data_IF_354913191519
#
_entry.id   IF_354913191519
#
_cell.length_a   1.000
_cell.length_b   1.000
_cell.length_c   1.000
_cell.angle_alpha   90.00
_cell.angle_beta   90.00
_cell.angle_gamma   90.00
#
_symmetry.space_group_name_H-M   'P 1'
#
loop_
_entity.id
_entity.type
_entity.pdbx_description
1 polymer ?
#
# COMPACT_ATOMS: atom_id res chain seq x y z
N UNK A 1 -2.18 -16.49 -5.65
CA UNK A 1 -0.94 -15.93 -5.44
C UNK A 1 -0.99 -14.81 -4.13
N UNK A 2 0.67 -14.52 -3.97
CA UNK A 2 1.03 -13.96 -3.05
C UNK A 2 0.78 -12.53 -2.80
N UNK A 3 0.86 -11.68 -2.24
CA UNK A 3 0.56 -10.19 -1.79
C UNK A 3 1.50 -9.57 -2.52
N UNK A 4 2.99 -9.92 -2.37
CA UNK A 4 4.02 -9.69 -3.32
C UNK A 4 3.65 -9.58 -5.20
N UNK A 5 2.72 -10.67 -5.61
CA UNK A 5 2.73 -11.01 -7.29
C UNK A 5 1.26 -10.41 -7.40
N UNK A 6 0.65 -10.05 -6.75
CA UNK A 6 -0.72 -9.31 -6.58
C UNK A 6 -0.24 -7.52 -7.22
N UNK A 7 0.96 -7.13 -6.14
CA UNK A 7 1.46 -5.64 -6.16
C UNK A 7 2.22 -5.68 -7.40
N UNK A 8 3.35 -6.73 -7.80
CA UNK A 8 3.48 -6.72 -9.22
C UNK A 8 2.89 -6.07 -10.23
N UNK A 9 1.94 -7.37 -10.01
CA UNK A 9 1.11 -6.87 -11.15
C UNK A 9 0.13 -6.26 -11.54
N UNK A 10 -0.36 -4.95 -10.15
CA UNK A 10 -0.95 -4.16 -10.22
C UNK A 10 0.23 -2.56 -10.56
N UNK A 11 1.15 -3.13 -10.32
CA UNK A 11 2.28 -1.64 -10.60
C UNK A 11 2.74 -1.82 -11.78
N UNK A 12 3.08 -2.85 -12.39
CA UNK A 12 2.67 -3.12 -13.93
C UNK A 12 1.37 -2.30 -14.70
N UNK A 13 0.56 -2.43 -14.21
CA UNK A 13 -1.11 -2.04 -14.77
C UNK A 13 -0.66 -0.63 -14.80
N UNK A 14 -0.74 0.21 -13.63
CA UNK A 14 -0.17 1.29 -13.45
C UNK A 14 0.74 1.71 -14.52
N UNK A 15 2.38 1.38 -14.43
CA UNK A 15 2.96 1.83 -15.60
C UNK A 15 2.69 1.66 -16.75
N UNK A 16 2.00 0.79 -17.22
CA UNK A 16 1.38 0.76 -18.94
C UNK A 16 0.23 1.93 -19.06
N UNK A 17 -0.66 2.54 -18.12
CA UNK A 17 -1.61 3.31 -17.88
C UNK A 17 -0.93 4.72 -17.73
N UNK A 18 0.16 4.59 -17.41
CA UNK A 18 0.75 5.85 -17.04
C UNK A 18 1.44 6.86 -18.54
N UNK A 19 2.15 5.61 -19.07
CA UNK A 19 2.64 5.95 -20.09
C UNK A 19 1.63 5.91 -21.44
N UNK A 20 0.39 5.17 -21.32
CA UNK A 20 -0.66 5.26 -22.64
C UNK A 20 -1.37 6.80 -22.47
N UNK A 21 -1.31 7.67 -21.08
CA UNK A 21 -1.58 8.80 -20.42
C UNK A 21 -0.85 10.07 -20.81
N UNK A 22 0.46 9.28 -21.27
CA UNK A 22 1.56 10.39 -21.35
C UNK A 22 1.99 11.17 -19.92
N UNK A 23 1.36 9.94 -19.01
CA UNK A 23 2.43 10.21 -17.56
C UNK A 23 3.27 9.34 -17.39
N UNK A 24 4.39 9.95 -16.37
CA UNK A 24 5.18 9.10 -15.48
C UNK A 24 4.85 8.03 -14.56
N UNK A 25 5.30 6.92 -14.44
CA UNK A 25 4.57 6.22 -13.56
C UNK A 25 4.94 6.65 -11.63
N UNK A 26 5.70 7.50 -11.97
CA UNK A 26 6.38 7.77 -10.67
C UNK A 26 4.97 9.39 -10.48
N UNK A 27 4.09 9.94 -11.15
CA UNK A 27 3.13 10.67 -10.69
C UNK A 27 2.40 10.07 -10.18
N UNK A 28 1.95 8.36 -10.38
CA UNK A 28 0.68 7.75 -9.23
C UNK A 28 1.26 7.12 -8.55
N UNK A 29 0.73 7.53 -7.20
CA UNK A 29 1.06 6.68 -6.34
C UNK A 29 -0.21 5.45 -5.94
N UNK A 30 0.37 4.30 -5.53
CA UNK A 30 -0.72 3.21 -5.44
C UNK A 30 -1.12 3.10 -3.56
N UNK A 31 -2.00 3.63 -3.51
CA UNK A 31 -2.05 3.19 -1.83
C UNK A 31 -3.12 2.10 -1.85
N UNK A 32 -2.53 0.98 -0.88
CA UNK A 32 -3.23 0.02 -0.89
C UNK A 32 -4.30 -0.01 0.54
N UNK A 33 -5.11 -0.44 0.07
CA UNK A 33 -5.75 -0.43 1.01
C UNK A 33 -5.57 -2.00 2.38
N UNK A 34 -5.58 -1.30 3.49
CA UNK A 34 -5.30 -2.48 4.68
C UNK A 34 -6.47 -2.63 5.62
N UNK A 35 -7.72 -2.11 5.57
CA UNK A 35 -8.56 -1.94 6.41
C UNK A 35 -8.98 -3.14 6.33
N UNK A 36 -9.35 -3.99 7.60
CA UNK A 36 -9.71 -5.26 7.87
C UNK A 36 -8.80 -6.26 7.55
N UNK A 37 -7.31 -5.68 7.20
CA UNK A 37 -6.72 -6.90 6.86
C UNK A 37 -5.16 -7.12 7.74
N UNK A 38 -4.93 -8.18 8.63
CA UNK A 38 -4.11 -8.36 9.26
C UNK A 38 -2.66 -7.80 9.20
N UNK A 39 -2.04 -7.40 10.30
CA UNK A 39 -0.41 -6.94 10.14
C UNK A 39 0.40 -7.80 9.02
N UNK A 40 0.58 -9.17 9.07
CA UNK A 40 0.70 -9.61 8.60
C UNK A 40 1.23 -9.69 6.96
N UNK A 41 -0.26 -9.25 6.10
CA UNK A 41 -0.44 -8.91 5.14
C UNK A 41 0.74 -7.34 4.52
N UNK A 42 0.32 -6.51 6.00
CA UNK A 42 0.93 -5.42 5.30
C UNK A 42 2.55 -5.06 5.29
N UNK A 43 2.91 -6.44 6.28
CA UNK A 43 4.63 -6.89 6.54
C UNK A 43 4.96 -7.21 5.02
N UNK A 44 4.30 -8.37 3.88
CA UNK A 44 4.48 -8.65 3.29
C UNK A 44 4.37 -7.42 2.32
N UNK A 45 3.57 -6.59 2.42
CA UNK A 45 3.71 -5.76 1.03
C UNK A 45 4.65 -4.92 1.47
N UNK A 46 4.93 -4.57 2.74
CA UNK A 46 6.06 -3.76 2.74
C UNK A 46 7.07 -4.24 2.19
N UNK A 47 7.37 -5.86 2.31
CA UNK A 47 8.89 -6.37 1.50
C UNK A 47 8.56 -6.19 0.16
N UNK A 48 7.37 -5.76 -0.39
CA UNK A 48 7.55 -6.03 -1.84
C UNK A 48 7.37 -3.96 -2.03
N UNK A 49 8.05 -3.45 -1.38
CA UNK A 49 8.14 -1.88 -1.10
C UNK A 49 6.69 -1.21 -1.48
N UNK A 50 5.75 -1.79 -0.93
CA UNK A 50 4.33 -0.51 -0.95
C UNK A 50 4.49 -0.07 0.24
N UNK A 51 4.38 1.03 0.62
CA UNK A 51 4.57 1.99 1.58
C UNK A 51 3.37 3.08 1.77
N UNK A 52 2.41 3.16 1.34
CA UNK A 52 1.31 3.47 1.24
C UNK A 52 0.26 2.67 1.58
N UNK A 53 -0.21 2.70 2.62
CA UNK A 53 -1.66 2.44 2.94
C UNK A 53 -2.69 3.08 3.57
N UNK A 54 -4.16 2.53 3.28
CA UNK A 54 -5.13 3.02 3.62
C UNK A 54 -5.90 2.45 4.58
N UNK A 55 -6.30 3.21 5.42
CA UNK A 55 -7.11 2.65 6.29
C UNK A 55 -8.44 3.26 6.92
N UNK A 56 -9.61 2.59 7.44
CA UNK A 56 -11.04 3.60 7.59
C UNK A 56 -11.58 3.73 9.23
N UNK A 57 -10.76 3.05 9.69
CA UNK A 57 -11.39 3.08 11.26
C UNK A 57 -10.23 3.46 12.25
N UNK A 58 -10.15 4.55 12.81
CA UNK A 58 -8.86 5.28 13.78
C UNK A 58 -8.57 4.14 14.88
N UNK A 59 -8.99 3.97 15.07
CA UNK A 59 -8.97 2.87 16.30
C UNK A 59 -8.15 1.15 15.93
N UNK A 60 -8.46 1.04 14.08
CA UNK A 60 -7.60 -0.28 13.80
C UNK A 60 -6.01 0.57 13.37
N UNK A 61 -6.39 1.95 13.04
CA UNK A 61 -5.71 2.03 12.01
C UNK A 61 -3.90 2.68 13.32
N UNK A 62 -4.50 2.94 14.29
CA UNK A 62 -4.25 3.20 15.97
C UNK A 62 -3.15 1.86 16.36
N UNK A 63 -3.82 0.59 16.11
CA UNK A 63 -3.24 -0.31 16.56
C UNK A 63 -1.89 -0.34 15.87
N UNK A 64 -2.28 -0.90 14.55
CA UNK A 64 -1.62 -1.09 13.36
C UNK A 64 -0.07 -0.09 13.24
N UNK A 65 -0.85 1.01 13.27
CA UNK A 65 0.77 1.79 13.58
C UNK A 65 1.74 1.39 15.15
N UNK A 66 0.99 1.83 15.76
CA UNK A 66 1.55 0.81 17.09
C UNK A 66 2.53 -0.49 16.74
N UNK A 67 1.82 -1.60 16.36
CA UNK A 67 2.64 -2.93 15.79
C UNK A 67 3.53 -2.54 14.90
N UNK A 68 3.64 -1.46 14.17
CA UNK A 68 4.71 -1.27 12.95
C UNK A 68 5.71 -0.12 12.91
N UNK A 69 5.81 0.01 14.05
CA UNK A 69 6.50 1.16 14.88
C UNK A 69 7.58 1.51 14.34
N UNK A 70 8.71 0.59 14.03
CA UNK A 70 9.90 0.13 13.57
C UNK A 70 9.68 0.08 12.03
N UNK A 71 8.78 0.45 11.41
CA UNK A 71 8.71 0.80 10.20
C UNK A 71 8.16 2.06 9.71
N UNK A 72 8.86 3.17 9.80
CA UNK A 72 8.67 4.58 9.50
C UNK A 72 8.58 4.99 8.43
N UNK A 73 9.14 4.02 7.66
CA UNK A 73 8.51 4.13 6.06
C UNK A 73 7.07 4.03 5.52
N UNK A 74 6.14 3.57 6.30
CA UNK A 74 4.98 3.51 6.12
C UNK A 74 4.86 4.78 5.88
N UNK A 75 3.24 5.16 4.54
CA UNK A 75 2.83 6.19 5.13
C UNK A 75 0.95 5.80 5.23
N UNK A 76 0.68 6.29 6.47
CA UNK A 76 -0.73 6.07 6.38
C UNK A 76 -1.62 7.14 5.58
N UNK A 77 -3.02 6.61 5.20
CA UNK A 77 -3.70 7.25 4.57
C UNK A 77 -5.16 6.86 5.43
N UNK A 78 -6.05 8.00 5.43
CA UNK A 78 -7.65 7.53 6.26
C UNK A 78 -8.15 7.36 4.93
N UNK A 79 -8.93 6.91 4.75
CA UNK A 79 -9.51 6.77 3.76
C UNK A 79 -11.32 6.77 4.11
N UNK A 80 -11.89 7.41 3.41
CA UNK A 80 -13.49 7.74 3.55
C UNK A 80 -14.01 6.55 4.95
#
# INVERSE_FOLDING_TARGET
MSVKDNLALVQQQITQAAIQSGRTPEEIQLIAVSKTKPVELIKEALAAKQTAFGENRIQEAHRKIEILSNSPEIEWHLIG
#
